data_IF_421980441712
#
_entry.id   IF_421980441712
#
_cell.length_a   1.000
_cell.length_b   1.000
_cell.length_c   1.000
_cell.angle_alpha   90.00
_cell.angle_beta   90.00
_cell.angle_gamma   90.00
#
_symmetry.space_group_name_H-M   'P 1'
#
loop_
_entity.id
_entity.type
_entity.pdbx_description
1 polymer ?
#
# COMPACT_ATOMS: atom_id res chain seq x y z
N UNK A 1 19.26 55.08 25.64
CA UNK A 1 19.77 53.77 26.56
C UNK A 1 17.93 53.31 25.52
N UNK A 2 16.86 53.77 25.53
CA UNK A 2 15.92 52.72 24.91
C UNK A 2 15.85 52.03 24.15
N UNK A 3 16.37 52.85 22.76
CA UNK A 3 16.53 52.42 21.22
C UNK A 3 17.69 51.33 21.06
N UNK A 4 18.77 50.95 22.27
CA UNK A 4 19.68 49.99 21.87
C UNK A 4 18.89 48.36 22.52
N UNK A 5 17.59 48.53 23.13
CA UNK A 5 16.85 46.94 23.06
C UNK A 5 16.32 46.32 22.30
N UNK A 6 15.63 47.63 21.29
CA UNK A 6 14.31 47.51 19.46
C UNK A 6 15.37 47.16 19.24
N UNK A 7 16.94 47.19 18.51
CA UNK A 7 17.83 47.24 17.79
C UNK A 7 18.44 45.21 18.17
N UNK A 8 18.32 44.99 19.49
CA UNK A 8 18.92 43.72 19.86
C UNK A 8 17.31 42.96 19.13
N UNK A 9 16.16 43.14 19.76
CA UNK A 9 15.11 42.21 19.61
C UNK A 9 14.91 41.75 17.71
N UNK A 10 14.91 42.89 17.00
CA UNK A 10 15.07 43.08 15.79
C UNK A 10 16.63 42.17 15.01
N UNK A 11 17.29 42.01 15.64
CA UNK A 11 18.60 40.98 15.01
C UNK A 11 18.03 39.64 15.29
N UNK A 12 17.23 39.06 16.41
CA UNK A 12 17.22 37.66 16.93
C UNK A 12 15.70 37.65 16.14
N UNK A 13 14.85 38.29 15.85
CA UNK A 13 13.81 37.96 14.60
C UNK A 13 14.70 37.16 13.22
N UNK A 14 15.49 38.44 12.37
CA UNK A 14 16.43 38.24 11.39
C UNK A 14 17.15 36.82 11.81
N UNK A 15 17.60 36.38 12.54
CA UNK A 15 18.08 34.94 13.11
C UNK A 15 17.40 33.87 13.06
N UNK A 16 16.50 33.83 13.75
CA UNK A 16 15.36 32.63 13.82
C UNK A 16 14.95 32.60 12.34
N UNK A 17 14.24 33.91 11.69
CA UNK A 17 13.86 33.20 10.33
C UNK A 17 14.88 32.91 9.11
N UNK A 18 16.20 33.01 9.44
CA UNK A 18 17.11 32.90 8.56
C UNK A 18 17.63 30.93 9.21
N UNK A 19 17.88 31.01 10.00
CA UNK A 19 17.18 29.31 10.68
C UNK A 19 15.97 28.52 10.00
N UNK A 20 15.20 28.75 10.29
CA UNK A 20 13.71 28.16 9.87
C UNK A 20 14.27 27.83 8.01
N UNK A 21 14.30 28.94 7.33
CA UNK A 21 15.03 28.86 5.77
C UNK A 21 15.71 27.81 6.13
N UNK A 22 16.89 27.99 6.45
CA UNK A 22 17.72 26.96 6.14
C UNK A 22 17.21 25.31 6.52
N UNK A 23 16.32 25.81 7.50
CA UNK A 23 16.04 24.00 7.85
C UNK A 23 14.83 23.48 7.18
N UNK A 24 14.32 24.23 6.01
CA UNK A 24 13.29 23.50 5.29
C UNK A 24 14.00 23.53 3.41
N UNK A 25 15.59 23.55 3.47
CA UNK A 25 16.08 23.26 2.50
C UNK A 25 16.84 22.28 2.79
N UNK A 26 17.08 22.15 3.99
CA UNK A 26 17.93 20.71 4.12
C UNK A 26 17.49 19.56 4.45
N UNK A 27 15.86 19.81 4.78
CA UNK A 27 15.31 18.43 4.53
C UNK A 27 15.15 18.16 3.21
N UNK A 28 15.10 18.96 2.35
CA UNK A 28 14.22 18.70 0.62
C UNK A 28 15.86 18.04 0.22
N UNK A 29 16.84 18.33 0.69
CA UNK A 29 17.81 17.55 0.12
C UNK A 29 18.47 16.04 0.51
N UNK A 30 18.21 15.90 1.63
CA UNK A 30 18.09 14.59 2.18
C UNK A 30 17.30 13.78 1.31
N UNK A 31 15.91 14.03 1.42
CA UNK A 31 15.06 13.22 0.70
C UNK A 31 15.19 12.77 -0.89
N UNK A 32 16.12 14.24 -1.62
CA UNK A 32 16.73 13.68 -3.14
C UNK A 32 17.54 12.69 -2.97
N UNK A 33 18.92 13.07 -2.28
CA UNK A 33 19.86 12.00 -2.26
C UNK A 33 19.49 10.51 -2.09
N UNK A 34 18.28 10.63 -1.05
CA UNK A 34 17.90 9.11 -0.60
C UNK A 34 17.02 8.24 -2.20
N UNK A 35 17.22 8.85 -2.66
CA UNK A 35 15.68 8.65 -4.10
C UNK A 35 17.05 8.42 -5.20
N UNK A 36 18.70 8.58 -5.26
CA UNK A 36 19.76 8.57 -6.31
C UNK A 36 20.31 7.17 -6.03
N UNK A 37 20.29 7.05 -4.58
CA UNK A 37 21.09 5.41 -4.54
C UNK A 37 20.33 4.46 -4.32
N UNK A 38 19.15 4.42 -4.07
CA UNK A 38 17.71 3.45 -4.14
C UNK A 38 17.74 2.59 -6.18
N UNK A 39 18.49 3.86 -6.83
CA UNK A 39 18.41 3.25 -8.40
C UNK A 39 19.29 2.52 -9.01
N UNK A 40 20.16 2.18 -8.03
CA UNK A 40 21.67 1.30 -8.38
C UNK A 40 22.04 0.27 -7.70
N UNK A 41 21.20 0.07 -6.59
CA UNK A 41 21.70 -0.88 -5.55
C UNK A 41 20.16 -2.04 -4.87
N UNK A 42 19.26 -2.79 -5.70
CA UNK A 42 19.15 -3.69 -4.89
C UNK A 42 18.02 -5.09 -5.69
N UNK A 43 18.92 -5.47 -7.10
CA UNK A 43 18.58 -6.46 -7.13
C UNK A 43 19.30 -7.98 -7.07
N UNK A 44 19.79 -7.84 -6.03
CA UNK A 44 20.78 -9.28 -5.35
C UNK A 44 19.53 -9.86 -4.79
N UNK A 45 18.03 -10.66 -5.38
CA UNK A 45 18.00 -11.57 -5.36
C UNK A 45 17.55 -12.15 -4.07
N UNK A 46 16.51 -11.87 -3.51
CA UNK A 46 14.99 -12.51 -3.23
C UNK A 46 14.93 -13.79 -4.20
N UNK A 47 14.48 -14.71 -4.09
CA UNK A 47 14.35 -15.81 -5.06
C UNK A 47 12.55 -15.39 -5.40
N UNK A 48 12.58 -14.25 -6.26
CA UNK A 48 10.55 -14.36 -6.21
C UNK A 48 10.95 -15.57 -7.74
N UNK A 49 10.07 -16.13 -8.07
CA UNK A 49 9.47 -16.79 -8.96
C UNK A 49 8.59 -16.53 -9.26
N UNK A 50 8.14 -16.44 -11.14
CA UNK A 50 6.89 -16.10 -11.63
C UNK A 50 7.35 -17.29 -12.67
N UNK A 51 6.02 -18.07 -12.50
CA UNK A 51 5.93 -19.21 -13.09
C UNK A 51 4.77 -19.12 -13.91
N UNK A 52 4.65 -19.66 -15.39
CA UNK A 52 4.13 -19.83 -16.32
C UNK A 52 3.20 -20.59 -16.71
N UNK A 53 1.62 -20.58 -15.53
CA UNK A 53 1.32 -22.57 -16.85
C UNK A 53 0.83 -22.30 -17.63
N UNK A 54 1.75 -23.22 -19.20
CA UNK A 54 1.07 -23.11 -20.12
C UNK A 54 -0.14 -23.53 -20.10
N UNK A 55 -1.58 -23.03 -20.89
CA UNK A 55 -2.83 -22.90 -21.20
C UNK A 55 -3.54 -22.85 -19.67
N UNK A 56 -3.20 -22.45 -18.71
CA UNK A 56 -4.29 -22.33 -17.95
C UNK A 56 -4.52 -20.23 -18.04
N UNK A 57 -3.96 -19.24 -19.10
CA UNK A 57 -4.36 -18.35 -18.78
C UNK A 57 -4.00 -17.31 -17.41
N UNK A 58 -3.42 -18.09 -16.36
CA UNK A 58 -3.13 -17.30 -15.07
C UNK A 58 -1.37 -17.71 -14.91
N UNK A 59 -1.11 -16.86 -13.89
CA UNK A 59 0.74 -16.80 -13.87
C UNK A 59 0.53 -17.11 -11.76
N UNK A 60 1.61 -17.38 -11.93
CA UNK A 60 2.01 -17.95 -10.51
C UNK A 60 3.09 -16.84 -9.83
N UNK A 61 2.50 -16.28 -8.94
CA UNK A 61 3.52 -15.32 -7.95
C UNK A 61 3.83 -15.81 -6.61
N UNK A 62 5.19 -16.17 -6.08
CA UNK A 62 5.28 -16.12 -4.90
C UNK A 62 6.54 -15.22 -4.16
N UNK A 63 6.12 -14.74 -2.81
CA UNK A 63 7.24 -14.06 -2.02
C UNK A 63 7.74 -14.47 -0.69
N UNK A 64 8.93 -14.99 -1.04
CA UNK A 64 9.73 -15.68 -0.11
C UNK A 64 9.65 -15.18 1.30
N UNK A 65 9.94 -13.47 1.01
CA UNK A 65 10.51 -12.68 2.30
C UNK A 65 9.41 -12.79 3.03
N UNK A 66 7.89 -12.73 2.65
CA UNK A 66 6.68 -12.74 3.22
C UNK A 66 5.72 -13.88 3.50
N UNK A 67 6.43 -15.14 2.74
CA UNK A 67 5.74 -16.44 3.16
C UNK A 67 4.29 -16.45 2.33
N UNK A 68 4.36 -16.21 1.11
CA UNK A 68 2.73 -15.94 1.14
C UNK A 68 3.16 -15.99 -1.05
N UNK A 69 2.27 -16.83 -2.07
CA UNK A 69 2.24 -16.86 -2.76
C UNK A 69 0.81 -16.55 -3.39
N UNK A 70 0.77 -16.27 -4.73
CA UNK A 70 -0.88 -16.35 -5.11
C UNK A 70 -1.21 -16.67 -6.64
N UNK A 71 -2.46 -16.50 -7.49
CA UNK A 71 -2.69 -16.43 -8.73
C UNK A 71 -2.97 -15.04 -9.30
N UNK A 72 -2.37 -14.73 -10.59
CA UNK A 72 -3.10 -13.81 -11.40
C UNK A 72 -3.26 -13.85 -12.99
N UNK A 73 -4.58 -13.43 -13.35
CA UNK A 73 -4.09 -13.04 -14.65
C UNK A 73 -2.95 -12.86 -15.68
N UNK A 74 -2.74 -13.74 -16.97
CA UNK A 74 -1.82 -14.02 -17.61
C UNK A 74 -1.40 -12.30 -17.97
N UNK A 75 -2.28 -11.38 -18.39
CA UNK A 75 -2.62 -10.55 -19.19
C UNK A 75 -2.21 -9.43 -18.10
N UNK A 76 -2.13 -9.25 -16.70
CA UNK A 76 -1.85 -8.55 -16.37
C UNK A 76 -0.33 -8.04 -15.67
N UNK A 77 -0.10 -6.82 -15.40
CA UNK A 77 1.34 -6.75 -15.39
C UNK A 77 1.69 -6.88 -13.57
N UNK A 78 2.12 -7.44 -13.34
CA UNK A 78 2.98 -7.64 -11.93
C UNK A 78 4.18 -6.51 -11.52
N UNK A 79 4.00 -5.89 -10.10
CA UNK A 79 4.96 -5.01 -9.75
C UNK A 79 5.66 -5.33 -8.42
N UNK A 80 6.65 -5.81 -8.20
CA UNK A 80 6.83 -6.45 -6.99
C UNK A 80 7.95 -5.34 -5.90
N UNK A 81 8.59 -4.19 -6.70
CA UNK A 81 8.42 -2.56 -6.03
C UNK A 81 7.64 -1.65 -6.33
N UNK A 82 6.66 -0.94 -5.85
CA UNK A 82 5.76 -0.06 -6.52
C UNK A 82 7.06 0.83 -7.19
N UNK A 83 6.50 0.97 -8.74
CA UNK A 83 7.00 1.31 -9.34
C UNK A 83 6.25 2.61 -8.51
N UNK A 84 6.79 3.92 -8.65
CA UNK A 84 6.48 5.49 -8.65
C UNK A 84 4.86 5.44 -9.26
N UNK A 85 3.81 5.02 -9.40
CA UNK A 85 2.50 5.46 -9.24
C UNK A 85 2.66 6.29 -8.67
N UNK A 86 2.51 7.85 -9.26
CA UNK A 86 2.53 9.08 -8.57
C UNK A 86 1.16 8.82 -7.64
N UNK A 87 0.36 8.37 -7.77
CA UNK A 87 -0.71 7.87 -6.73
C UNK A 87 -0.13 7.90 -5.30
N UNK A 88 -0.36 8.77 -4.54
CA UNK A 88 -0.36 8.85 -3.48
C UNK A 88 -0.59 7.91 -1.83
N UNK A 89 -1.39 6.86 -2.64
CA UNK A 89 -1.25 5.97 -1.98
C UNK A 89 -0.65 4.56 -1.66
N UNK A 90 0.08 4.00 -2.66
CA UNK A 90 0.90 2.84 -2.48
C UNK A 90 2.37 2.94 -1.94
N UNK A 91 2.63 4.13 -1.37
CA UNK A 91 3.70 4.30 -0.52
C UNK A 91 4.53 2.95 0.05
N UNK A 92 3.66 2.35 0.78
CA UNK A 92 4.28 0.62 1.19
C UNK A 92 3.62 -0.23 0.93
N UNK A 93 3.08 -0.49 -0.47
CA UNK A 93 2.78 -1.94 -0.85
C UNK A 93 4.09 -2.38 -1.78
N UNK A 94 3.98 -3.99 -1.30
CA UNK A 94 5.23 -4.71 -1.75
C UNK A 94 5.14 -5.25 -3.16
N UNK A 95 3.55 -5.85 -3.32
CA UNK A 95 3.16 -6.27 -4.27
C UNK A 95 1.90 -6.15 -5.15
N UNK A 96 1.77 -5.43 -6.79
CA UNK A 96 0.46 -5.53 -7.34
C UNK A 96 0.71 -5.84 -8.61
N UNK A 97 -0.52 -6.58 -8.80
CA UNK A 97 -1.23 -6.93 -10.06
C UNK A 97 -1.96 -5.77 -10.56
N UNK A 98 -1.84 -5.68 -11.57
CA UNK A 98 -2.24 -4.24 -12.13
C UNK A 98 -3.04 -4.67 -13.47
N UNK A 99 -4.33 -4.33 -13.82
CA UNK A 99 -4.79 -4.42 -15.20
C UNK A 99 -5.12 -3.12 -15.79
N UNK A 100 -4.77 -2.45 -16.86
CA UNK A 100 -4.98 -1.14 -17.22
C UNK A 100 -5.73 -0.77 -18.22
N UNK A 101 -6.77 0.08 -18.11
CA UNK A 101 -7.41 1.00 -19.43
C UNK A 101 -6.93 1.24 -20.43
N UNK A 102 -5.66 2.34 -20.13
CA UNK A 102 -5.14 2.89 -21.16
C UNK A 102 -3.74 2.65 -20.54
N UNK A 103 -2.62 3.95 -20.50
CA UNK A 103 -1.51 4.35 -20.30
C UNK A 103 -1.43 4.68 -18.81
N UNK A 104 -2.38 5.64 -18.63
CA UNK A 104 -2.55 6.29 -17.06
C UNK A 104 -3.48 6.13 -16.06
N UNK A 105 -4.40 5.11 -16.57
CA UNK A 105 -5.56 4.63 -15.34
C UNK A 105 -6.08 2.97 -15.39
N UNK A 106 -5.30 2.56 -13.94
CA UNK A 106 -5.86 1.17 -13.73
C UNK A 106 -7.31 0.71 -13.89
N UNK A 107 -8.13 -0.32 -14.54
CA UNK A 107 -9.25 -0.76 -14.26
C UNK A 107 -9.60 -1.23 -13.53
N UNK A 108 -8.41 -2.17 -12.73
CA UNK A 108 -8.17 -3.29 -11.62
C UNK A 108 -6.95 -2.84 -11.20
N UNK A 109 -7.03 -3.41 -9.83
CA UNK A 109 -5.55 -4.37 -9.55
C UNK A 109 -6.23 -4.65 -7.96
N UNK A 110 -4.71 -5.55 -7.84
CA UNK A 110 -4.91 -6.70 -6.60
C UNK A 110 -3.31 -5.95 -6.17
N UNK A 111 -3.69 -5.93 -4.59
CA UNK A 111 -2.80 -5.71 -3.76
C UNK A 111 -2.49 -6.35 -2.47
N UNK A 112 -1.34 -6.54 -2.09
CA UNK A 112 -0.39 -7.62 -0.65
C UNK A 112 0.07 -6.23 -0.01
N UNK A 113 -0.17 -6.17 0.87
CA UNK A 113 0.39 -4.85 1.54
C UNK A 113 0.58 -5.52 3.41
N UNK A 114 1.77 -6.59 3.55
CA UNK A 114 1.92 -6.94 5.12
C UNK A 114 2.67 -6.29 5.65
N UNK A 115 1.79 -5.61 6.57
CA UNK A 115 2.56 -5.19 7.97
C UNK A 115 3.10 -6.22 9.27
N UNK A 116 4.28 -5.47 9.43
CA UNK A 116 4.64 -5.94 10.69
C UNK A 116 4.18 -5.37 11.69
N UNK A 117 3.22 -5.83 12.64
CA UNK A 117 3.09 -5.21 13.95
C UNK A 117 4.39 -4.87 14.89
N UNK A 118 4.30 -4.05 15.57
CA UNK A 118 5.28 -3.80 16.54
C UNK A 118 4.75 -4.74 17.60
N UNK A 119 5.77 -4.17 19.34
CA UNK A 119 5.86 -5.30 20.16
C UNK A 119 4.26 -4.19 20.98
N UNK A 120 3.19 -3.20 20.23
CA UNK A 120 2.51 -2.66 20.51
C UNK A 120 0.98 -2.91 20.16
N UNK A 121 0.10 -3.46 20.97
CA UNK A 121 -1.06 -4.32 20.41
C UNK A 121 -1.88 -3.28 20.07
N UNK A 122 -1.55 -2.85 18.63
CA UNK A 122 -1.99 -2.73 16.98
C UNK A 122 -2.87 -4.09 17.00
N UNK A 123 -3.71 -4.11 17.35
CA UNK A 123 -4.55 -5.13 16.95
C UNK A 123 -5.29 -5.62 15.45
N UNK A 124 -5.71 -6.24 14.82
CA UNK A 124 -6.31 -6.63 13.88
C UNK A 124 -7.63 -5.59 13.68
N UNK A 125 -8.37 -5.22 15.05
CA UNK A 125 -9.08 -4.53 15.21
C UNK A 125 -8.91 -2.90 15.21
N UNK A 126 -7.17 -2.59 15.35
CA UNK A 126 -6.81 -0.73 15.36
C UNK A 126 -6.82 -1.12 13.91
N UNK A 127 -6.10 -1.47 13.52
CA UNK A 127 -5.64 -1.50 11.70
C UNK A 127 -7.72 -1.63 11.23
N UNK A 128 -8.02 -2.44 11.17
CA UNK A 128 -9.43 -1.90 10.46
C UNK A 128 -10.62 -0.98 10.84
N UNK A 129 -10.18 -0.33 11.90
CA UNK A 129 -10.66 0.87 12.16
C UNK A 129 -10.59 2.18 11.89
N UNK A 130 -9.33 1.70 11.30
CA UNK A 130 -7.94 3.31 10.48
C UNK A 130 -8.42 3.30 9.26
N UNK A 131 -8.84 1.79 8.59
CA UNK A 131 -9.31 1.82 7.32
C UNK A 131 -10.71 2.33 7.13
N UNK A 132 -11.42 1.62 8.02
CA UNK A 132 -13.06 2.00 7.76
C UNK A 132 -13.19 3.63 7.71
N UNK A 133 -12.41 4.59 9.26
CA UNK A 133 -12.86 5.93 8.90
C UNK A 133 -11.94 6.34 8.22
N UNK A 134 -10.63 6.09 7.04
CA UNK A 134 -10.01 6.97 6.18
C UNK A 134 -11.15 6.56 5.37
N UNK A 135 -11.53 5.57 4.85
CA UNK A 135 -12.29 5.50 3.69
C UNK A 135 -13.56 6.30 4.01
N UNK A 136 -14.40 6.75 4.85
CA UNK A 136 -15.28 7.46 4.97
C UNK A 136 -15.59 9.26 4.59
N UNK A 137 -13.51 9.48 5.29
CA UNK A 137 -13.03 10.96 4.81
C UNK A 137 -13.08 10.64 3.22
N UNK A 138 -12.37 9.78 2.50
CA UNK A 138 -12.48 9.85 1.29
C UNK A 138 -14.23 9.78 0.54
N UNK A 139 -14.93 9.89 1.01
CA UNK A 139 -16.53 9.60 0.66
C UNK A 139 -16.59 8.24 0.33
N UNK A 140 -15.95 7.16 0.61
CA UNK A 140 -16.25 5.66 0.14
C UNK A 140 -17.58 5.75 1.20
N UNK A 141 -18.34 4.59 0.94
CA UNK A 141 -19.31 3.67 1.70
C UNK A 141 -19.32 2.90 1.90
N UNK A 142 -19.46 1.92 3.04
CA UNK A 142 -19.04 0.65 3.40
C UNK A 142 -20.24 -0.26 3.07
N UNK A 143 -19.69 -1.03 1.88
CA UNK A 143 -20.95 -1.95 1.72
C UNK A 143 -20.80 -3.57 2.60
N UNK A 144 -20.11 -3.92 2.98
CA UNK A 144 -19.63 -5.17 3.85
C UNK A 144 -18.76 -4.95 4.71
N UNK A 145 -19.08 -5.96 6.02
CA UNK A 145 -17.75 -5.81 6.91
C UNK A 145 -18.17 -7.34 7.58
N UNK A 146 -17.18 -8.07 7.19
CA UNK A 146 -17.78 -9.69 7.85
C UNK A 146 -16.15 -10.53 8.77
N UNK A 147 -16.50 -10.62 9.15
CA UNK A 147 -15.27 -11.32 10.05
C UNK A 147 -15.40 -13.13 8.94
N UNK A 148 -14.18 -13.76 9.29
CA UNK A 148 -13.88 -15.22 7.87
C UNK A 148 -12.65 -15.49 8.87
N UNK A 149 -12.56 -17.22 8.58
CA UNK A 149 -11.58 -17.98 8.60
C UNK A 149 -10.95 -17.66 6.97
N UNK A 150 -9.60 -17.96 7.54
CA UNK A 150 -8.97 -18.00 5.68
C UNK A 150 -8.27 -18.74 6.44
N UNK A 151 -7.71 -20.04 5.74
CA UNK A 151 -6.70 -21.08 6.20
C UNK A 151 -6.05 -20.57 7.58
N UNK A 152 -6.92 -20.81 8.26
CA UNK A 152 -6.84 -21.14 9.88
C UNK A 152 -6.73 -20.14 10.48
N UNK A 153 -6.70 -18.93 10.03
CA UNK A 153 -5.84 -17.21 10.36
C UNK A 153 -7.68 -17.26 10.49
N UNK A 154 -7.57 -15.75 11.47
CA UNK A 154 -8.44 -14.87 11.87
C UNK A 154 -8.51 -14.06 10.40
N UNK A 155 -9.43 -13.69 9.35
CA UNK A 155 -9.65 -12.90 8.91
C UNK A 155 -10.72 -12.22 8.82
N UNK A 156 -10.52 -10.81 8.15
CA UNK A 156 -11.96 -9.73 8.01
C UNK A 156 -12.17 -9.17 6.02
N UNK A 157 -13.05 -9.35 5.98
CA UNK A 157 -13.41 -8.87 4.07
C UNK A 157 -14.58 -7.27 4.91
N UNK A 158 -13.93 -6.57 4.20
CA UNK A 158 -14.57 -5.29 3.85
C UNK A 158 -14.71 -4.76 2.16
N UNK A 159 -15.69 -4.76 2.19
CA UNK A 159 -15.89 -3.49 0.63
C UNK A 159 -16.46 -2.47 0.84
N UNK A 160 -16.04 -1.32 0.17
CA UNK A 160 -16.22 -0.12 0.22
C UNK A 160 -16.87 -0.04 -1.38
N UNK A 161 -17.46 1.13 -1.34
CA UNK A 161 -17.95 1.76 -3.02
C UNK A 161 -17.92 3.09 -2.80
N UNK A 162 -17.43 3.90 -3.99
CA UNK A 162 -16.91 5.13 -4.30
C UNK A 162 -18.37 5.78 -5.03
N UNK A 163 -19.91 6.28 -4.63
CA UNK A 163 -20.26 6.88 -5.88
C UNK A 163 -20.58 7.95 -6.77
N UNK A 164 -19.46 8.29 -6.32
CA UNK A 164 -19.14 9.38 -7.62
C UNK A 164 -18.90 8.72 -8.90
N UNK A 165 -17.43 7.82 -8.68
CA UNK A 165 -17.15 6.93 -9.91
C UNK A 165 -17.43 5.33 -10.41
N UNK A 166 -18.26 5.11 -9.72
CA UNK A 166 -18.99 3.58 -9.77
C UNK A 166 -17.57 2.59 -9.40
N UNK A 167 -16.71 2.68 -8.47
CA UNK A 167 -15.77 2.42 -7.94
C UNK A 167 -16.07 1.40 -6.98
N UNK A 168 -15.89 0.20 -6.97
CA UNK A 168 -15.70 -0.97 -5.71
C UNK A 168 -14.31 -1.65 -5.41
N UNK A 169 -13.96 -1.25 -3.75
CA UNK A 169 -12.89 -2.02 -3.25
C UNK A 169 -13.15 -3.09 -2.47
N UNK A 170 -12.87 -3.91 -2.37
CA UNK A 170 -12.05 -5.13 -1.30
C UNK A 170 -11.48 -5.73 -0.99
N UNK A 171 -11.07 -5.39 0.64
CA UNK A 171 -9.92 -5.20 1.46
C UNK A 171 -9.78 -6.65 2.32
N UNK A 172 -9.09 -7.56 2.34
CA UNK A 172 -9.04 -8.63 3.08
C UNK A 172 -8.38 -8.53 4.33
N UNK A 173 -8.29 -8.84 5.62
CA UNK A 173 -7.38 -7.99 6.52
C UNK A 173 -6.79 -9.61 7.11
N UNK A 174 -5.84 -10.26 6.96
CA UNK A 174 -5.35 -11.43 7.48
C UNK A 174 -4.19 -11.48 8.75
N UNK A 175 -4.87 -11.74 9.85
CA UNK A 175 -3.64 -12.31 11.00
C UNK A 175 -2.89 -13.56 10.87
N UNK A 176 -1.72 -13.18 10.65
CA UNK A 176 -0.60 -14.33 10.83
C UNK A 176 0.51 -14.21 11.63
N UNK A 177 0.17 -14.72 12.64
CA UNK A 177 1.30 -14.52 13.75
C UNK A 177 1.38 -12.96 13.89
N UNK A 178 2.76 -12.00 14.09
CA UNK A 178 2.55 -10.45 14.18
C UNK A 178 2.23 -9.69 12.81
N UNK A 179 2.24 -10.24 11.85
CA UNK A 179 2.20 -9.69 10.57
C UNK A 179 0.45 -9.44 10.33
N UNK A 180 -0.26 -8.32 9.79
CA UNK A 180 -1.20 -8.57 9.17
C UNK A 180 -1.14 -8.25 7.89
N UNK A 181 -1.62 -9.36 6.67
CA UNK A 181 -1.63 -8.97 5.31
C UNK A 181 -3.44 -8.66 4.86
N UNK A 182 -2.71 -7.18 4.30
CA UNK A 182 -4.09 -6.60 3.89
C UNK A 182 -3.84 -6.67 2.00
N UNK A 183 -4.97 -7.75 1.76
CA UNK A 183 -5.19 -8.09 0.21
C UNK A 183 -6.19 -6.88 -0.07
N UNK A 184 -5.92 -6.28 -1.01
CA UNK A 184 -7.04 -5.22 -1.28
C UNK A 184 -6.71 -5.46 -2.93
N UNK A 185 -8.47 -5.87 -3.12
CA UNK A 185 -8.44 -5.50 -4.36
C UNK A 185 -9.73 -4.61 -5.00
N UNK A 186 -9.45 -4.35 -6.27
CA UNK A 186 -10.84 -2.90 -6.74
C UNK A 186 -10.39 -2.76 -8.67
N UNK A 187 -12.04 -2.40 -8.84
CA UNK A 187 -12.46 -2.19 -9.91
C UNK A 187 -13.30 -0.83 -10.09
N UNK A 188 -13.46 -0.29 -11.23
CA UNK A 188 -14.63 0.36 -12.18
C UNK A 188 -15.53 -0.37 -12.55
N UNK A 189 -15.42 -1.72 -12.66
CA UNK A 189 -16.40 -2.60 -13.21
C UNK A 189 -16.37 -3.74 -12.10
N UNK A 190 -16.31 -3.72 -11.57
CA UNK A 190 -16.02 -4.69 -10.25
C UNK A 190 -17.03 -6.13 -10.21
N UNK A 191 -16.03 -7.06 -11.28
CA UNK A 191 -16.94 -8.34 -10.81
C UNK A 191 -16.38 -9.31 -9.65
N UNK A 192 -16.93 -8.98 -9.00
CA UNK A 192 -16.68 -9.85 -7.13
C UNK A 192 -16.05 -11.27 -7.72
N UNK A 193 -16.37 -11.83 -8.43
CA UNK A 193 -15.92 -13.73 -9.01
C UNK A 193 -14.09 -13.60 -8.91
N UNK A 194 -14.14 -12.29 -9.67
CA UNK A 194 -12.56 -12.69 -10.19
C UNK A 194 -11.52 -12.29 -8.88
N UNK A 195 -12.25 -11.53 -7.71
CA UNK A 195 -11.61 -10.92 -6.77
C UNK A 195 -11.42 -11.98 -5.99
N UNK A 196 -12.59 -12.87 -5.68
CA UNK A 196 -12.75 -13.61 -4.75
C UNK A 196 -12.12 -15.01 -5.26
N UNK A 197 -11.63 -15.48 -6.69
CA UNK A 197 -10.97 -16.03 -7.13
C UNK A 197 -9.71 -15.86 -6.88
N UNK A 198 -9.06 -14.93 -6.97
CA UNK A 198 -7.61 -14.38 -6.65
C UNK A 198 -7.54 -14.48 -5.12
N UNK A 199 -8.00 -14.53 -4.35
CA UNK A 199 -8.05 -13.72 -2.72
C UNK A 199 -8.39 -15.70 -2.33
N UNK A 200 -9.37 -16.66 -3.31
CA UNK A 200 -9.10 -18.10 -3.16
C UNK A 200 -8.08 -19.15 -3.64
N UNK A 201 -6.99 -18.16 -3.92
CA UNK A 201 -5.61 -18.91 -4.84
C UNK A 201 -4.55 -18.39 -3.95
N UNK A 202 -5.04 -17.24 -2.77
CA UNK A 202 -3.81 -16.68 -2.13
C UNK A 202 -3.50 -17.62 -1.21
N UNK A 203 -2.02 -18.22 -0.54
CA UNK A 203 -1.59 -19.15 -0.29
C UNK A 203 -0.30 -18.72 0.82
N UNK A 204 -0.54 -18.86 2.15
CA UNK A 204 0.73 -18.93 3.32
C UNK A 204 1.76 -20.18 2.72
N UNK A 205 3.10 -19.53 2.47
CA UNK A 205 3.91 -20.78 2.20
C UNK A 205 4.14 -21.26 3.75
N UNK A 206 4.85 -22.74 3.51
CA UNK A 206 5.40 -22.98 4.55
C UNK A 206 6.48 -23.20 5.55
#
# INVERSE_FOLDING_TARGET
>A
MKNKRIFIIIILIFIGAMFWIWAEKNTQKESEDLLQDNHKQTAEESAEYVTEQEGSGWKDYANSDFSYSFQYPSEWQLFTSAPVLKWSFFDQGQVVAVRWFNESEPISYFLIRPTILGSGELSLIGFWQTKVFTAGLEGLKVKSNESLEFQGYSARKLAFYHPEVDYTEISYFILKENIVYEITAASLNFEEEDFDYMFLNFRFLK
#
